data_IF_186931620057
#
_entry.id   IF_186931620057
#
_cell.length_a   1.000
_cell.length_b   1.000
_cell.length_c   1.000
_cell.angle_alpha   90.00
_cell.angle_beta   90.00
_cell.angle_gamma   90.00
#
_symmetry.space_group_name_H-M   'P 1'
#
loop_
_entity.id
_entity.type
_entity.pdbx_description
1 polymer ?
#
# COMPACT_ATOMS: atom_id res chain seq x y z
N UNK A 1 -46.20 -39.17 40.16
CA UNK A 1 -45.86 -37.77 40.36
C UNK A 1 -46.36 -37.27 39.37
N UNK A 2 -47.39 -36.62 39.07
CA UNK A 2 -48.28 -36.08 38.50
C UNK A 2 -47.96 -34.73 37.66
N UNK A 3 -47.62 -34.68 36.53
CA UNK A 3 -47.69 -32.99 36.21
C UNK A 3 -48.22 -32.70 34.94
N UNK A 4 -49.22 -31.58 35.69
CA UNK A 4 -50.73 -30.86 35.36
C UNK A 4 -49.47 -30.52 33.96
N UNK A 5 -50.06 -30.96 32.38
CA UNK A 5 -49.98 -29.54 31.53
C UNK A 5 -51.06 -29.29 31.14
N UNK A 6 -51.38 -27.81 31.06
CA UNK A 6 -52.03 -26.47 30.85
C UNK A 6 -51.72 -26.14 29.11
N UNK A 7 -53.08 -26.01 29.00
CA UNK A 7 -53.46 -26.05 27.39
C UNK A 7 -53.07 -24.49 27.38
N UNK A 8 -52.52 -23.59 26.89
CA UNK A 8 -52.22 -22.58 26.26
C UNK A 8 -52.99 -21.89 25.00
N UNK A 9 -53.97 -20.82 25.17
CA UNK A 9 -54.96 -20.29 24.22
C UNK A 9 -55.07 -20.71 22.61
N UNK A 10 -55.77 -20.87 21.99
CA UNK A 10 -56.21 -21.61 20.73
C UNK A 10 -55.40 -20.34 19.85
N UNK A 11 -55.15 -20.96 18.72
CA UNK A 11 -55.49 -20.42 17.63
C UNK A 11 -55.11 -20.88 15.73
N UNK A 12 -55.79 -20.89 15.58
CA UNK A 12 -56.22 -21.64 14.12
C UNK A 12 -55.16 -22.58 13.32
N UNK A 13 -56.09 -23.91 12.72
CA UNK A 13 -55.98 -24.71 12.07
C UNK A 13 -54.84 -25.86 12.91
N UNK A 14 -55.89 -27.04 12.87
CA UNK A 14 -55.25 -28.57 13.47
C UNK A 14 -53.74 -28.99 14.52
N UNK A 15 -52.96 -27.82 14.58
CA UNK A 15 -51.79 -27.93 15.06
C UNK A 15 -51.92 -27.75 16.50
N UNK A 16 -51.08 -28.49 17.25
CA UNK A 16 -51.03 -28.13 18.67
C UNK A 16 -49.42 -28.57 18.88
N UNK A 17 -49.14 -27.12 19.67
CA UNK A 17 -47.61 -26.73 19.56
C UNK A 17 -47.37 -27.27 21.62
N UNK A 18 -46.74 -28.52 21.52
CA UNK A 18 -45.63 -28.02 23.18
C UNK A 18 -44.86 -28.13 23.39
N UNK A 19 -43.90 -27.20 24.21
CA UNK A 19 -43.02 -26.98 24.87
C UNK A 19 -42.26 -28.01 26.10
N UNK A 20 -41.60 -28.48 26.17
CA UNK A 20 -40.61 -29.09 27.28
C UNK A 20 -39.34 -28.86 27.25
N UNK A 21 -38.22 -28.92 27.80
CA UNK A 21 -36.97 -29.14 28.71
C UNK A 21 -36.07 -29.33 27.34
N UNK A 22 -36.91 -30.26 26.15
CA UNK A 22 -36.35 -30.24 25.01
C UNK A 22 -36.50 -29.45 23.44
N UNK A 23 -37.74 -28.66 23.32
CA UNK A 23 -37.64 -28.17 22.60
C UNK A 23 -38.95 -27.60 22.37
N UNK A 24 -39.49 -27.11 21.16
CA UNK A 24 -41.16 -27.07 21.16
C UNK A 24 -41.50 -27.78 20.05
N UNK A 25 -42.40 -28.84 19.95
CA UNK A 25 -42.39 -29.61 18.81
C UNK A 25 -44.12 -29.43 18.04
N UNK A 26 -44.09 -30.09 17.22
CA UNK A 26 -45.60 -29.77 16.75
C UNK A 26 -45.73 -31.16 15.98
N UNK A 27 -47.11 -31.16 16.64
CA UNK A 27 -48.03 -32.58 16.46
C UNK A 27 -49.38 -32.97 15.43
N UNK A 28 -48.83 -33.59 14.97
CA UNK A 28 -49.94 -34.22 13.84
C UNK A 28 -50.66 -35.35 14.24
N UNK A 29 -51.71 -35.46 15.18
CA UNK A 29 -52.48 -36.59 14.83
C UNK A 29 -52.76 -37.58 13.84
N UNK A 30 -52.03 -38.62 13.90
CA UNK A 30 -52.60 -39.80 13.47
C UNK A 30 -52.99 -40.74 14.01
N UNK A 31 -54.37 -40.96 13.95
CA UNK A 31 -55.34 -41.89 14.66
C UNK A 31 -54.62 -43.79 13.96
N UNK A 32 -54.05 -44.33 15.29
CA UNK A 32 -53.57 -45.80 14.95
C UNK A 32 -54.54 -46.41 16.26
N UNK A 33 -55.61 -46.79 15.86
CA UNK A 33 -56.13 -47.92 16.46
C UNK A 33 -55.96 -49.50 16.68
N UNK A 34 -54.73 -49.47 17.59
CA UNK A 34 -54.30 -50.86 18.18
C UNK A 34 -55.29 -51.35 19.19
N UNK A 35 -55.81 -52.17 19.23
CA UNK A 35 -56.76 -52.89 20.10
C UNK A 35 -56.47 -52.88 21.50
N UNK A 36 -57.51 -52.07 22.40
CA UNK A 36 -57.17 -52.05 23.82
C UNK A 36 -57.11 -53.40 24.75
N UNK A 37 -56.34 -53.74 25.33
CA UNK A 37 -56.30 -54.59 26.33
C UNK A 37 -55.52 -53.75 27.55
N UNK A 38 -55.89 -53.16 28.12
CA UNK A 38 -55.49 -53.03 29.80
C UNK A 38 -55.42 -51.36 30.28
N UNK A 39 -56.88 -50.34 29.54
CA UNK A 39 -57.07 -49.50 29.93
C UNK A 39 -56.39 -48.36 30.02
N UNK A 40 -55.09 -48.31 29.75
CA UNK A 40 -54.39 -47.25 29.36
C UNK A 40 -54.11 -47.13 27.78
N UNK A 41 -54.96 -45.73 27.27
CA UNK A 41 -54.60 -45.35 25.93
C UNK A 41 -53.34 -44.58 26.05
N UNK A 42 -52.62 -45.84 25.27
CA UNK A 42 -51.21 -45.23 25.16
C UNK A 42 -51.31 -44.71 23.74
N UNK A 43 -51.20 -43.45 23.50
CA UNK A 43 -51.66 -42.47 22.47
C UNK A 43 -49.72 -42.45 21.91
N UNK A 44 -49.50 -43.28 20.96
CA UNK A 44 -47.80 -42.60 20.08
C UNK A 44 -48.43 -41.35 19.62
N UNK A 45 -47.78 -40.02 19.68
CA UNK A 45 -47.25 -39.07 19.11
C UNK A 45 -46.39 -38.78 18.65
N UNK A 46 -46.92 -39.32 17.33
CA UNK A 46 -45.79 -38.51 15.96
C UNK A 46 -44.88 -37.41 15.89
N UNK A 47 -43.81 -37.37 16.86
CA UNK A 47 -42.98 -35.39 17.00
C UNK A 47 -42.61 -35.74 15.39
N UNK A 48 -42.73 -35.14 14.45
CA UNK A 48 -42.12 -35.02 12.98
C UNK A 48 -41.11 -33.42 13.64
N UNK A 49 -39.71 -34.27 13.81
CA UNK A 49 -38.60 -32.91 13.33
C UNK A 49 -39.13 -31.82 12.41
N UNK A 50 -38.82 -30.66 13.28
CA UNK A 50 -38.82 -29.51 11.78
C UNK A 50 -37.88 -29.32 11.00
N UNK A 51 -37.94 -29.41 9.89
CA UNK A 51 -36.77 -29.48 9.07
C UNK A 51 -36.19 -27.84 8.61
N UNK A 52 -34.91 -27.81 8.62
CA UNK A 52 -34.23 -26.42 8.79
C UNK A 52 -34.84 -25.65 7.27
N UNK A 53 -34.91 -24.68 7.86
CA UNK A 53 -35.47 -23.06 6.92
C UNK A 53 -34.68 -22.77 6.19
N UNK A 54 -34.61 -23.06 4.34
CA UNK A 54 -34.22 -22.96 3.22
C UNK A 54 -32.92 -21.41 3.59
N UNK A 55 -31.82 -21.87 3.62
CA UNK A 55 -30.78 -20.78 3.64
C UNK A 55 -31.85 -19.03 2.96
N UNK A 56 -31.15 -18.16 2.86
CA UNK A 56 -32.23 -16.80 2.31
C UNK A 56 -31.24 -15.79 2.81
N UNK A 57 -31.88 -14.64 1.68
CA UNK A 57 -31.15 -13.31 2.16
C UNK A 57 -29.66 -13.32 1.67
N UNK A 58 -29.07 -13.64 0.71
CA UNK A 58 -27.96 -13.70 0.22
C UNK A 58 -27.26 -12.01 -0.31
N UNK A 59 -25.92 -12.27 0.35
CA UNK A 59 -25.38 -10.97 0.17
C UNK A 59 -24.07 -11.84 -1.03
N UNK A 60 -24.05 -11.05 -2.02
CA UNK A 60 -24.22 -10.13 -2.63
C UNK A 60 -25.50 -10.99 -3.13
N UNK A 61 -26.57 -9.62 -3.68
CA UNK A 61 -28.28 -10.06 -3.86
C UNK A 61 -27.83 -10.79 -5.40
N UNK A 62 -28.91 -11.87 -5.55
CA UNK A 62 -29.22 -12.10 -6.78
C UNK A 62 -29.15 -11.81 -8.01
N UNK A 63 -28.16 -12.38 -8.86
CA UNK A 63 -27.62 -11.14 -9.87
C UNK A 63 -27.38 -10.12 -9.85
N UNK A 64 -26.60 -9.84 -8.79
CA UNK A 64 -25.32 -8.51 -8.61
C UNK A 64 -24.42 -8.56 -9.43
N UNK A 65 -24.32 -7.49 -9.97
CA UNK A 65 -23.32 -7.27 -10.85
C UNK A 65 -21.78 -6.37 -10.71
N UNK A 66 -21.30 -6.26 -10.68
CA UNK A 66 -19.86 -5.96 -11.24
C UNK A 66 -19.32 -5.30 -9.33
N UNK A 67 -19.53 -7.19 -8.82
CA UNK A 67 -18.68 -7.45 -7.82
C UNK A 67 -17.04 -7.62 -7.52
N UNK A 68 -16.47 -7.00 -6.22
CA UNK A 68 -14.89 -7.17 -6.51
C UNK A 68 -14.91 -9.09 -6.82
N UNK A 69 -13.52 -9.12 -7.09
CA UNK A 69 -12.52 -10.22 -7.50
C UNK A 69 -12.79 -10.96 -5.89
N UNK A 70 -12.47 -10.04 -4.77
CA UNK A 70 -12.58 -10.64 -3.75
C UNK A 70 -13.53 -9.94 -3.17
N UNK A 71 -14.66 -11.00 -2.46
CA UNK A 71 -15.44 -11.05 -1.61
C UNK A 71 -16.25 -11.57 -0.29
N UNK A 72 -17.21 -10.63 0.21
CA UNK A 72 -17.81 -11.80 1.20
C UNK A 72 -18.94 -12.37 0.76
N UNK A 73 -19.46 -13.54 0.75
CA UNK A 73 -20.67 -14.29 0.83
C UNK A 73 -21.13 -14.40 1.85
N UNK A 74 -22.66 -13.90 2.25
CA UNK A 74 -22.76 -14.25 3.70
C UNK A 74 -24.71 -14.74 3.10
N UNK A 75 -25.76 -15.38 4.02
CA UNK A 75 -26.52 -15.70 3.93
C UNK A 75 -27.41 -15.56 5.68
N UNK A 76 -29.01 -15.80 5.22
CA UNK A 76 -29.43 -15.73 6.28
C UNK A 76 -30.11 -17.32 6.48
N UNK A 77 -30.03 -17.73 7.78
CA UNK A 77 -30.38 -19.20 8.09
C UNK A 77 -31.01 -19.55 9.50
N UNK A 78 -31.94 -20.60 9.64
CA UNK A 78 -32.52 -20.40 10.91
C UNK A 78 -33.07 -21.96 11.39
N UNK A 79 -32.84 -22.68 12.09
CA UNK A 79 -33.88 -23.86 12.54
C UNK A 79 -34.99 -23.33 13.19
N UNK A 80 -36.61 -24.84 12.94
CA UNK A 80 -37.32 -24.19 13.81
C UNK A 80 -37.62 -24.08 15.32
N UNK A 81 -36.02 -25.73 15.80
CA UNK A 81 -36.02 -26.18 16.95
C UNK A 81 -34.92 -25.51 17.47
N UNK A 82 -34.34 -24.79 17.01
CA UNK A 82 -33.14 -23.51 16.99
C UNK A 82 -32.30 -24.44 17.39
N UNK A 83 -32.01 -25.63 17.08
CA UNK A 83 -30.78 -26.37 16.87
C UNK A 83 -29.60 -25.34 16.42
N UNK A 84 -28.27 -26.04 17.12
CA UNK A 84 -26.93 -25.13 16.12
C UNK A 84 -26.73 -25.91 14.58
N UNK A 85 -26.45 -24.66 13.69
CA UNK A 85 -26.48 -25.08 12.13
C UNK A 85 -25.27 -25.04 11.50
N UNK A 86 -24.49 -25.84 10.92
CA UNK A 86 -23.05 -25.71 10.23
C UNK A 86 -23.56 -25.93 8.60
N UNK A 87 -22.65 -25.13 8.03
CA UNK A 87 -22.65 -24.96 6.36
C UNK A 87 -21.88 -25.67 5.70
N UNK A 88 -22.17 -26.15 4.47
CA UNK A 88 -21.23 -26.27 3.27
C UNK A 88 -21.26 -25.52 2.00
N UNK A 89 -20.64 -24.41 1.87
CA UNK A 89 -20.50 -23.25 0.59
C UNK A 89 -20.01 -24.00 -0.76
N UNK A 90 -20.65 -23.97 -1.80
CA UNK A 90 -20.62 -24.04 -3.48
C UNK A 90 -20.32 -23.05 -4.04
N UNK A 91 -19.43 -22.76 -4.34
CA UNK A 91 -18.89 -22.04 -5.72
C UNK A 91 -18.31 -22.23 -6.49
N UNK A 92 -18.79 -21.67 -7.51
CA UNK A 92 -18.60 -21.74 -8.79
C UNK A 92 -18.91 -21.33 -10.22
N UNK A 93 -18.26 -21.75 -11.38
CA UNK A 93 -18.62 -21.06 -12.82
C UNK A 93 -20.19 -21.90 -13.35
N UNK A 94 -20.12 -22.86 -12.73
CA UNK A 94 -21.06 -23.85 -13.17
C UNK A 94 -22.56 -23.43 -12.80
N UNK A 95 -23.57 -23.95 -13.52
CA UNK A 95 -24.57 -24.12 -12.63
C UNK A 95 -25.61 -25.16 -12.72
N UNK A 96 -26.02 -25.77 -11.37
CA UNK A 96 -25.33 -25.80 -10.40
C UNK A 96 -24.19 -25.94 -9.74
N UNK A 97 -23.35 -25.13 -9.29
CA UNK A 97 -22.29 -25.22 -8.22
C UNK A 97 -22.18 -26.08 -7.70
N UNK A 98 -20.75 -27.08 -8.49
CA UNK A 98 -20.40 -28.90 -7.98
C UNK A 98 -19.31 -28.30 -6.79
N UNK A 99 -18.45 -27.64 -7.06
CA UNK A 99 -16.98 -27.37 -6.24
C UNK A 99 -17.63 -26.75 -4.72
N UNK A 100 -17.17 -27.45 -3.96
CA UNK A 100 -17.44 -27.34 -2.41
C UNK A 100 -16.03 -26.31 -1.92
N UNK A 101 -16.37 -25.57 -1.41
CA UNK A 101 -15.53 -23.95 -0.96
C UNK A 101 -15.08 -24.33 0.47
N UNK A 102 -16.27 -24.88 1.22
CA UNK A 102 -15.75 -24.72 2.59
C UNK A 102 -16.84 -26.00 2.97
N UNK A 103 -16.63 -26.45 4.48
CA UNK A 103 -17.62 -27.94 4.51
C UNK A 103 -17.78 -27.34 6.07
N UNK A 104 -18.91 -27.99 6.48
CA UNK A 104 -19.48 -27.93 8.30
C UNK A 104 -18.78 -26.64 8.75
N UNK A 105 -18.50 -25.51 7.87
CA UNK A 105 -18.46 -23.98 9.10
C UNK A 105 -19.60 -23.83 9.65
N UNK A 106 -19.60 -22.98 10.71
CA UNK A 106 -20.60 -22.65 11.51
C UNK A 106 -20.91 -20.59 10.95
N UNK A 107 -19.78 -20.36 10.75
CA UNK A 107 -20.09 -19.02 10.01
C UNK A 107 -20.96 -18.76 8.98
N UNK A 108 -21.76 -17.83 9.32
CA UNK A 108 -22.99 -17.43 8.05
C UNK A 108 -22.47 -16.60 7.00
N UNK A 109 -21.04 -16.98 6.52
CA UNK A 109 -20.02 -15.76 5.88
C UNK A 109 -19.11 -16.89 5.23
N UNK A 110 -18.60 -16.36 4.44
CA UNK A 110 -17.39 -17.09 3.42
C UNK A 110 -17.18 -15.55 2.35
N UNK A 111 -15.22 -16.05 2.84
CA UNK A 111 -14.62 -14.79 2.18
C UNK A 111 -14.65 -15.89 0.46
N UNK A 112 -14.85 -15.43 -0.51
CA UNK A 112 -14.42 -15.52 -1.54
C UNK A 112 -13.44 -14.89 -2.66
N UNK A 113 -11.84 -15.12 -2.45
CA UNK A 113 -10.90 -14.76 -3.25
C UNK A 113 -10.60 -15.01 -4.49
N UNK A 114 -9.81 -14.78 -5.09
CA UNK A 114 -8.97 -15.04 -6.54
C UNK A 114 -10.28 -15.56 -7.45
N UNK A 115 -11.57 -14.38 -7.91
CA UNK A 115 -12.38 -14.44 -8.65
C UNK A 115 -12.08 -14.27 -10.15
N UNK A 116 -12.47 -14.56 -11.03
CA UNK A 116 -11.94 -14.30 -12.58
C UNK A 116 -12.86 -13.05 -12.36
N UNK A 117 -12.04 -12.46 -13.59
CA UNK A 117 -12.64 -11.14 -13.92
C UNK A 117 -13.83 -11.41 -14.74
N UNK A 118 -14.95 -10.12 -15.13
CA UNK A 118 -16.02 -10.38 -15.51
C UNK A 118 -16.82 -11.57 -15.86
N UNK A 119 -16.48 -12.54 -14.87
CA UNK A 119 -17.06 -14.14 -14.82
C UNK A 119 -18.47 -14.11 -13.68
N UNK A 120 -19.55 -14.92 -14.46
CA UNK A 120 -20.50 -15.18 -13.29
C UNK A 120 -20.02 -16.30 -12.70
N UNK A 121 -20.52 -15.64 -11.59
CA UNK A 121 -20.12 -17.13 -10.50
C UNK A 121 -21.74 -17.50 -9.59
N UNK A 122 -21.57 -18.69 -9.63
CA UNK A 122 -23.23 -19.43 -9.31
C UNK A 122 -22.91 -19.88 -7.73
N UNK A 123 -23.50 -19.74 -6.62
CA UNK A 123 -23.14 -20.07 -5.50
C UNK A 123 -24.83 -20.37 -4.56
N UNK A 124 -24.52 -21.78 -3.72
CA UNK A 124 -25.29 -22.37 -3.24
C UNK A 124 -24.73 -23.10 -1.67
N UNK A 125 -25.83 -22.70 -0.58
CA UNK A 125 -25.23 -23.21 0.76
C UNK A 125 -26.17 -24.13 1.02
N UNK A 126 -25.72 -25.26 1.50
CA UNK A 126 -26.32 -26.68 2.02
C UNK A 126 -26.10 -26.23 3.90
N UNK A 127 -27.23 -25.97 4.18
CA UNK A 127 -26.94 -26.22 5.64
C UNK A 127 -27.47 -27.25 6.44
N UNK A 128 -26.98 -27.66 7.87
CA UNK A 128 -27.44 -29.17 8.27
C UNK A 128 -27.22 -28.96 9.64
N UNK A 129 -28.07 -29.76 10.14
CA UNK A 129 -28.06 -29.90 11.98
C UNK A 129 -27.11 -31.06 12.32
N UNK A 130 -27.01 -30.88 13.72
CA UNK A 130 -26.26 -32.25 14.40
C UNK A 130 -27.01 -33.50 14.16
N UNK A 131 -28.05 -33.68 13.75
CA UNK A 131 -29.21 -34.46 13.48
C UNK A 131 -29.05 -35.04 11.92
N UNK A 132 -27.94 -35.00 11.82
CA UNK A 132 -28.13 -35.20 10.13
C UNK A 132 -29.30 -35.42 8.94
N UNK A 133 -30.03 -33.90 9.02
CA UNK A 133 -30.71 -33.32 8.29
C UNK A 133 -29.88 -32.24 7.76
N UNK A 134 -30.35 -31.77 6.75
CA UNK A 134 -29.55 -31.07 5.55
C UNK A 134 -30.83 -30.59 4.76
N UNK A 135 -30.40 -29.13 4.37
CA UNK A 135 -31.39 -28.29 3.45
C UNK A 135 -31.01 -27.11 2.31
N UNK A 136 -31.06 -27.91 1.15
CA UNK A 136 -30.46 -26.96 0.47
C UNK A 136 -30.97 -26.09 0.26
N UNK A 137 -30.13 -24.59 -0.12
CA UNK A 137 -30.70 -23.01 -0.21
C UNK A 137 -30.83 -23.26 -1.89
N UNK A 138 -31.09 -22.08 -2.61
CA UNK A 138 -31.80 -21.44 -3.79
C UNK A 138 -30.17 -21.61 -4.24
N UNK A 139 -29.89 -21.18 -5.73
CA UNK A 139 -28.67 -20.94 -6.30
C UNK A 139 -28.63 -19.62 -6.98
N UNK A 140 -27.68 -18.59 -5.95
CA UNK A 140 -27.71 -17.61 -6.13
C UNK A 140 -26.86 -17.57 -7.21
N UNK A 141 -26.64 -15.99 -7.90
CA UNK A 141 -25.47 -15.80 -9.06
C UNK A 141 -24.70 -14.13 -9.06
N UNK A 142 -23.68 -14.12 -8.86
CA UNK A 142 -23.16 -13.01 -9.12
C UNK A 142 -21.95 -12.49 -10.27
N UNK A 143 -21.40 -11.38 -10.71
CA UNK A 143 -20.70 -11.37 -11.81
C UNK A 143 -19.49 -10.49 -11.10
N UNK A 144 -18.29 -11.13 -11.09
CA UNK A 144 -17.35 -10.59 -10.34
C UNK A 144 -16.78 -9.92 -11.84
N UNK A 145 -16.41 -8.26 -11.35
CA UNK A 145 -15.73 -7.52 -12.51
C UNK A 145 -14.75 -7.00 -11.74
N UNK A 146 -13.24 -7.46 -12.35
CA UNK A 146 -12.19 -6.92 -11.71
C UNK A 146 -12.35 -5.11 -11.94
N UNK A 147 -11.41 -4.16 -10.94
CA UNK A 147 -11.76 -2.94 -11.11
C UNK A 147 -10.34 -2.84 -10.98
N UNK A 148 -9.32 -1.46 -12.20
CA UNK A 148 -8.35 -1.28 -12.12
C UNK A 148 -7.98 -0.35 -10.85
N UNK A 149 -7.19 -0.18 -10.23
CA UNK A 149 -6.36 0.17 -9.15
C UNK A 149 -7.24 1.60 -9.14
N UNK A 150 -7.02 2.29 -8.01
CA UNK A 150 -7.03 3.60 -7.64
C UNK A 150 -5.81 4.87 -8.24
N UNK A 151 -5.62 5.76 -8.34
CA UNK A 151 -4.58 6.38 -8.75
C UNK A 151 -4.00 6.70 -7.35
N UNK A 152 -2.60 6.52 -7.74
CA UNK A 152 -1.45 6.62 -6.16
C UNK A 152 -1.56 7.90 -5.84
N UNK A 153 -1.51 8.04 -4.69
CA UNK A 153 -1.33 9.78 -4.13
C UNK A 153 -0.21 9.91 -3.60
N UNK A 154 0.89 10.80 -4.06
CA UNK A 154 1.97 11.46 -4.46
C UNK A 154 2.58 11.18 -2.82
N UNK A 155 3.88 11.78 -2.17
CA UNK A 155 4.09 11.55 -0.81
C UNK A 155 5.63 12.25 -0.61
N UNK A 156 6.59 12.13 -1.37
CA UNK A 156 8.13 12.96 -1.66
C UNK A 156 8.43 13.27 -2.97
N UNK A 157 9.05 14.18 -3.81
CA UNK A 157 8.88 15.35 -2.83
C UNK A 157 7.84 16.18 -2.39
N UNK A 158 7.24 16.89 -1.49
CA UNK A 158 6.27 18.02 -1.45
C UNK A 158 5.92 18.47 -2.29
N UNK A 159 4.50 18.47 -3.08
CA UNK A 159 4.02 19.55 -4.06
C UNK A 159 4.86 21.32 -3.73
N UNK A 160 5.29 21.57 -4.72
CA UNK A 160 6.29 22.59 -4.85
C UNK A 160 7.18 23.03 -4.59
N UNK A 161 7.79 22.27 -3.66
CA UNK A 161 9.39 21.92 -2.73
C UNK A 161 10.02 22.50 -3.53
N UNK A 162 11.40 23.25 -2.92
CA UNK A 162 12.06 24.00 -3.70
C UNK A 162 13.88 23.44 -3.14
N UNK A 163 14.78 23.80 -4.03
CA UNK A 163 16.06 23.35 -3.20
C UNK A 163 16.17 21.65 -3.55
N UNK A 164 15.29 20.97 -4.25
CA UNK A 164 15.37 19.66 -4.07
C UNK A 164 16.75 19.47 -4.95
N UNK A 165 17.50 17.81 -4.86
CA UNK A 165 18.49 17.37 -5.49
C UNK A 165 18.14 17.54 -6.92
N UNK A 166 19.09 17.71 -8.09
CA UNK A 166 19.06 17.09 -9.45
C UNK A 166 19.03 15.40 -9.74
N UNK A 167 18.93 14.47 -8.61
CA UNK A 167 18.88 13.17 -8.29
C UNK A 167 17.82 13.13 -7.47
N UNK A 168 16.45 13.54 -7.39
CA UNK A 168 15.63 13.05 -6.50
C UNK A 168 15.06 12.03 -6.02
N UNK A 169 14.85 11.19 -5.10
CA UNK A 169 13.58 9.96 -4.88
C UNK A 169 12.72 10.49 -4.59
N UNK A 170 11.70 9.95 -6.11
CA UNK A 170 10.31 10.19 -5.77
C UNK A 170 9.41 9.16 -5.67
N UNK A 171 8.73 9.49 -4.23
CA UNK A 171 7.50 8.51 -3.40
C UNK A 171 6.36 8.64 -3.56
N UNK A 172 5.31 7.68 -3.77
CA UNK A 172 4.18 7.77 -3.61
C UNK A 172 3.40 6.68 -2.59
N UNK A 173 2.21 6.41 -2.33
CA UNK A 173 1.79 5.47 -1.20
C UNK A 173 1.39 4.11 -2.64
N UNK A 174 1.16 3.06 -2.17
CA UNK A 174 0.68 1.95 -2.31
C UNK A 174 -0.89 2.34 -3.00
N UNK A 175 -1.37 1.65 -4.09
CA UNK A 175 -2.63 1.77 -4.57
C UNK A 175 -3.06 0.54 -4.41
N UNK A 176 -4.38 -0.07 -3.43
CA UNK A 176 -4.99 -1.39 -3.61
C UNK A 176 -5.07 -1.97 -4.41
N UNK A 177 -4.52 -3.45 -4.69
CA UNK A 177 -4.94 -4.25 -5.42
C UNK A 177 -3.86 -4.05 -7.20
N UNK A 178 -3.24 -3.13 -6.44
CA UNK A 178 -1.84 -2.62 -8.02
C UNK A 178 -0.97 -3.51 -7.93
N UNK A 179 -0.65 -3.78 -9.28
CA UNK A 179 0.89 -5.09 -9.36
C UNK A 179 1.62 -4.19 -9.48
N UNK A 180 1.56 -3.25 -10.69
CA UNK A 180 2.96 -2.45 -11.17
C UNK A 180 2.24 -0.89 -11.06
N UNK A 181 3.36 0.41 -11.09
CA UNK A 181 3.28 1.62 -11.52
C UNK A 181 3.80 1.93 -12.99
N UNK A 182 3.82 3.50 -13.36
CA UNK A 182 3.69 3.98 -14.04
C UNK A 182 4.24 5.37 -13.67
N UNK A 183 5.51 5.72 -14.14
CA UNK A 183 5.45 6.80 -13.20
C UNK A 183 6.44 8.11 -14.36
N UNK A 184 6.04 9.22 -14.53
CA UNK A 184 6.35 10.55 -15.48
C UNK A 184 6.77 11.73 -14.59
N UNK A 185 7.63 11.78 -15.24
CA UNK A 185 8.61 13.37 -14.72
C UNK A 185 9.06 14.46 -16.00
N UNK A 186 8.19 15.25 -16.15
CA UNK A 186 8.53 16.53 -17.46
C UNK A 186 8.79 17.94 -16.85
N UNK A 187 9.70 18.62 -17.49
CA UNK A 187 9.73 19.86 -17.61
C UNK A 187 8.13 21.04 -17.60
N UNK A 188 7.45 20.25 -18.11
CA UNK A 188 6.17 21.02 -18.82
C UNK A 188 4.86 20.31 -18.26
N UNK A 189 4.04 21.30 -17.57
CA UNK A 189 2.68 20.43 -16.47
C UNK A 189 2.17 19.47 -17.66
N UNK A 190 2.03 19.86 -19.01
CA UNK A 190 0.83 19.12 -19.84
C UNK A 190 1.78 18.09 -20.12
N UNK A 191 2.91 17.59 -20.12
CA UNK A 191 3.18 16.39 -19.80
C UNK A 191 3.40 15.92 -21.37
N UNK A 192 3.59 17.00 -22.07
CA UNK A 192 4.31 16.69 -23.52
C UNK A 192 5.40 16.19 -24.21
N UNK A 193 6.53 16.07 -23.08
CA UNK A 193 7.37 15.62 -23.26
C UNK A 193 7.99 15.20 -21.85
N UNK A 194 9.09 14.07 -21.85
CA UNK A 194 9.15 13.49 -20.77
C UNK A 194 10.66 13.27 -20.53
N UNK A 195 11.26 13.80 -19.57
CA UNK A 195 12.41 14.03 -18.96
C UNK A 195 12.42 12.13 -18.16
N UNK A 196 11.68 11.77 -18.08
CA UNK A 196 11.53 10.75 -17.42
C UNK A 196 9.60 10.03 -17.61
N UNK A 197 10.05 8.48 -17.56
CA UNK A 197 8.95 7.83 -18.02
C UNK A 197 8.86 6.56 -18.19
N UNK A 198 8.99 5.78 -17.14
CA UNK A 198 8.51 4.60 -17.32
C UNK A 198 7.84 3.71 -16.56
N UNK A 199 7.55 2.46 -16.86
CA UNK A 199 6.49 1.21 -16.64
C UNK A 199 7.07 0.62 -15.66
N UNK A 200 6.23 -0.29 -15.62
CA UNK A 200 5.96 -1.42 -14.86
C UNK A 200 7.08 -1.34 -13.46
N UNK A 201 7.14 -0.26 -13.01
CA UNK A 201 7.94 -0.33 -11.27
C UNK A 201 7.03 -1.12 -10.36
N UNK A 202 7.70 -2.00 -9.63
CA UNK A 202 7.46 -2.70 -8.51
C UNK A 202 7.26 -2.41 -7.38
N UNK A 203 8.48 -1.28 -7.17
CA UNK A 203 8.32 -0.63 -5.86
C UNK A 203 7.76 0.81 -5.93
N UNK A 204 7.48 1.30 -4.88
CA UNK A 204 6.65 2.74 -4.43
C UNK A 204 7.29 3.86 -4.53
N UNK A 205 8.71 3.83 -5.04
CA UNK A 205 9.83 4.65 -5.06
C UNK A 205 10.80 4.65 -6.16
N UNK A 206 11.40 5.85 -6.39
CA UNK A 206 12.16 5.68 -7.57
C UNK A 206 13.50 7.17 -7.86
N UNK A 207 14.43 6.82 -7.69
CA UNK A 207 15.05 7.47 -8.16
C UNK A 207 15.48 8.17 -9.71
N UNK A 208 15.09 8.90 -9.53
CA UNK A 208 15.34 9.94 -10.94
C UNK A 208 16.51 10.76 -11.27
N UNK A 209 17.46 10.28 -11.83
CA UNK A 209 18.77 11.42 -11.86
C UNK A 209 18.98 12.29 -13.43
N UNK A 210 19.91 12.99 -13.55
CA UNK A 210 20.18 13.93 -14.86
C UNK A 210 18.93 15.01 -14.99
N UNK A 211 18.68 15.63 -13.58
CA UNK A 211 17.77 16.99 -13.85
C UNK A 211 18.39 18.06 -13.94
N UNK A 212 18.49 19.46 -14.36
CA UNK A 212 18.87 20.10 -14.69
C UNK A 212 18.72 21.20 -13.20
N UNK A 213 19.60 21.36 -13.15
CA UNK A 213 19.54 22.55 -12.07
C UNK A 213 18.55 24.04 -12.15
N UNK A 214 17.90 24.30 -11.14
CA UNK A 214 17.22 25.72 -11.41
C UNK A 214 15.80 25.55 -11.66
N UNK A 215 15.14 24.42 -12.13
CA UNK A 215 14.62 23.82 -13.29
C UNK A 215 13.42 23.26 -12.53
N UNK A 216 12.16 23.71 -12.59
CA UNK A 216 10.96 22.86 -12.29
C UNK A 216 10.43 21.73 -12.97
N UNK A 217 10.27 20.57 -12.27
CA UNK A 217 9.65 19.71 -12.86
C UNK A 217 8.14 19.49 -12.26
N UNK A 218 7.34 18.54 -13.13
CA UNK A 218 6.07 18.44 -12.79
C UNK A 218 6.04 16.17 -12.85
N UNK A 219 5.54 16.14 -12.03
CA UNK A 219 5.67 14.06 -11.87
C UNK A 219 4.54 13.68 -11.61
N UNK A 220 3.97 12.56 -12.08
CA UNK A 220 2.88 11.94 -11.68
C UNK A 220 2.92 10.30 -12.08
N UNK A 221 2.08 9.72 -11.01
CA UNK A 221 2.16 8.00 -11.27
C UNK A 221 0.57 7.82 -11.33
N UNK A 222 0.37 6.61 -12.21
CA UNK A 222 -0.53 5.58 -12.36
C UNK A 222 -0.42 4.40 -11.92
N UNK A 223 -1.49 3.54 -11.58
CA UNK A 223 -1.73 1.84 -10.67
C UNK A 223 -1.50 1.25 -12.40
N UNK A 224 -1.71 0.36 -12.22
CA UNK A 224 -2.04 -0.94 -13.10
C UNK A 224 -1.71 -2.20 -12.22
N UNK A 225 -2.56 -3.18 -12.94
CA UNK A 225 -3.17 -4.16 -12.62
C UNK A 225 -3.58 -5.18 -13.57
N UNK A 226 -3.62 -6.35 -13.68
CA UNK A 226 -4.47 -7.43 -14.25
C UNK A 226 -5.83 -6.96 -14.90
N UNK A 227 -6.58 -6.19 -14.09
CA UNK A 227 -7.73 -5.31 -14.71
C UNK A 227 -8.00 -4.12 -15.20
N UNK A 228 -6.74 -3.31 -15.51
CA UNK A 228 -6.91 -2.23 -16.02
C UNK A 228 -5.67 -1.42 -15.57
N UNK A 229 -5.53 0.09 -15.66
CA UNK A 229 -4.59 0.99 -15.73
C UNK A 229 -5.51 2.04 -15.15
N UNK A 230 -5.22 2.86 -13.92
CA UNK A 230 -6.18 3.80 -13.07
C UNK A 230 -5.63 5.32 -13.65
N UNK A 231 -6.87 6.04 -13.21
CA UNK A 231 -6.34 7.25 -13.92
C UNK A 231 -4.84 7.92 -13.55
N UNK A 232 -3.71 9.04 -13.57
CA UNK A 232 -3.01 9.60 -13.27
C UNK A 232 -3.31 9.93 -11.81
N UNK A 233 -2.38 9.94 -10.48
CA UNK A 233 -1.97 11.16 -9.79
C UNK A 233 -2.39 12.37 -10.32
N UNK A 234 -2.99 13.32 -9.14
CA UNK A 234 -3.19 14.65 -9.52
C UNK A 234 -1.35 14.87 -9.78
N UNK A 235 -0.91 15.59 -10.47
CA UNK A 235 0.41 16.40 -10.84
C UNK A 235 1.16 17.18 -9.58
N UNK A 236 2.13 16.50 -9.14
CA UNK A 236 3.33 17.42 -8.45
C UNK A 236 4.09 18.19 -8.91
N UNK A 237 4.71 19.03 -8.74
CA UNK A 237 5.87 19.96 -8.75
C UNK A 237 6.73 19.96 -7.56
N UNK A 238 8.55 20.45 -8.12
CA UNK A 238 9.19 20.65 -7.71
C UNK A 238 9.96 21.49 -8.40
N UNK A 239 11.31 22.46 -7.61
CA UNK A 239 11.95 22.63 -8.36
C UNK A 239 13.75 22.46 -7.47
N UNK A 240 14.65 22.05 -8.61
CA UNK A 240 15.34 21.30 -8.27
C UNK A 240 16.79 22.47 -7.62
N UNK A 241 17.69 22.35 -7.10
CA UNK A 241 18.69 23.01 -6.72
C UNK A 241 19.93 24.16 -7.39
N UNK A 242 19.74 25.13 -7.21
CA UNK A 242 20.67 26.20 -7.79
C UNK A 242 21.84 25.67 -7.98
N UNK A 243 22.95 25.19 -9.06
CA UNK A 243 23.64 24.80 -9.48
C UNK A 243 25.41 24.92 -8.53
N UNK A 244 25.13 25.93 -8.23
CA UNK A 244 25.77 26.72 -6.90
C UNK A 244 25.84 26.33 -5.97
N UNK A 245 24.79 25.22 -5.04
CA UNK A 245 24.19 25.28 -4.04
C UNK A 245 24.05 27.39 -3.35
N UNK A 246 23.08 26.96 -2.38
CA UNK A 246 22.87 28.47 -1.49
C UNK A 246 24.27 28.70 -1.38
N UNK A 247 24.37 30.19 -1.36
CA UNK A 247 25.01 30.86 -0.40
C UNK A 247 24.73 30.79 1.09
N UNK A 248 25.97 30.36 2.01
CA UNK A 248 25.63 30.53 3.15
C UNK A 248 24.89 31.57 3.98
N UNK A 249 23.71 31.45 4.54
CA UNK A 249 22.83 31.91 5.81
C UNK A 249 23.86 32.66 6.24
N UNK A 250 23.86 34.60 6.32
CA UNK A 250 24.77 35.51 6.94
C UNK A 250 26.55 35.16 6.44
N UNK A 251 26.66 34.55 6.05
CA UNK A 251 28.34 34.54 5.42
C UNK A 251 28.31 34.49 3.95
N UNK A 252 27.52 35.10 2.83
CA UNK A 252 27.39 34.83 1.78
C UNK A 252 28.91 34.96 0.78
N UNK A 253 29.91 35.46 1.54
CA UNK A 253 31.21 35.62 1.11
C UNK A 253 32.47 35.39 2.30
N UNK A 254 33.64 34.96 1.98
CA UNK A 254 34.69 35.06 3.13
C UNK A 254 35.80 35.95 2.15
N UNK A 255 35.79 37.21 3.09
CA UNK A 255 37.62 37.48 2.43
C UNK A 255 38.66 36.95 3.66
N UNK A 256 39.55 36.54 2.31
CA UNK A 256 40.54 35.76 3.09
C UNK A 256 42.13 35.92 2.30
N UNK A 257 43.28 37.00 2.97
CA UNK A 257 44.14 37.12 2.77
C UNK A 257 44.37 37.58 1.32
N UNK A 258 43.51 38.87 1.19
CA UNK A 258 43.12 39.70 0.52
C UNK A 258 41.85 39.14 -0.68
N UNK A 259 41.87 38.10 -0.86
CA UNK A 259 40.75 37.24 -1.78
C UNK A 259 39.66 36.89 -1.25
N UNK A 260 38.52 37.25 -2.41
CA UNK A 260 36.95 37.23 -2.02
C UNK A 260 36.35 35.23 -2.29
N UNK A 261 36.49 34.87 -1.55
CA UNK A 261 35.34 33.34 -1.84
C UNK A 261 34.26 33.35 -1.47
N UNK A 262 33.02 32.94 -2.57
CA UNK A 262 31.79 33.00 -2.03
C UNK A 262 31.78 31.74 -1.30
N UNK A 263 30.70 31.37 -0.80
CA UNK A 263 30.26 30.59 0.25
C UNK A 263 29.25 29.29 -0.42
N UNK A 264 29.69 28.44 -0.38
CA UNK A 264 28.10 27.18 -0.50
C UNK A 264 27.81 26.22 1.09
N UNK A 265 26.61 26.42 1.00
CA UNK A 265 25.78 25.70 1.99
C UNK A 265 25.51 24.12 1.43
N UNK A 266 26.17 23.23 2.44
CA UNK A 266 25.87 22.06 2.25
C UNK A 266 25.77 20.82 2.82
N UNK A 267 24.49 21.10 3.01
CA UNK A 267 23.74 20.70 4.58
C UNK A 267 23.59 21.65 5.75
N UNK A 268 24.63 21.07 6.43
CA UNK A 268 24.64 22.25 7.90
C UNK A 268 25.87 22.79 7.57
N UNK A 269 26.64 22.88 6.93
CA UNK A 269 27.94 23.03 6.51
C UNK A 269 27.94 24.21 5.38
N UNK A 270 29.12 25.28 6.07
CA UNK A 270 29.31 25.88 5.11
C UNK A 270 31.04 25.77 4.58
N UNK A 271 30.93 26.15 2.72
CA UNK A 271 32.29 25.39 2.31
C UNK A 271 32.46 26.88 1.16
N UNK A 272 33.46 26.80 1.59
CA UNK A 272 33.96 27.82 0.04
C UNK A 272 33.59 26.97 -1.41
N UNK A 273 32.62 28.33 -2.29
CA UNK A 273 32.30 27.74 -3.65
C UNK A 273 33.33 27.65 -4.59
N UNK A 274 34.77 28.62 -4.87
CA UNK A 274 36.12 28.55 -5.39
C UNK A 274 37.19 27.44 -4.33
N UNK A 275 37.79 27.19 -4.93
CA UNK A 275 39.59 26.49 -4.79
C UNK A 275 40.46 27.71 -4.18
N UNK A 276 40.73 27.33 -2.90
CA UNK A 276 41.82 28.23 -2.16
C UNK A 276 42.59 29.09 -2.99
N UNK A 277 42.91 29.96 -3.08
CA UNK A 277 44.43 30.59 -4.14
C UNK A 277 45.06 32.03 -3.24
N UNK A 278 45.59 31.02 -2.10
CA UNK A 278 46.27 32.33 -1.15
C UNK A 278 48.07 32.14 -1.64
N UNK A 279 48.51 33.01 -1.02
CA UNK A 279 50.00 33.03 -0.58
C UNK A 279 51.05 33.15 -2.03
N UNK A 280 52.05 33.00 -2.04
CA UNK A 280 53.25 33.48 -3.29
C UNK A 280 53.54 32.44 -4.46
N UNK A 281 53.42 32.56 -5.67
CA UNK A 281 53.51 31.96 -6.89
C UNK A 281 54.68 31.78 -6.45
N UNK A 282 55.21 30.33 -6.79
CA UNK A 282 56.78 29.77 -7.06
C UNK A 282 56.58 29.11 -8.11
N UNK A 283 57.88 28.69 -9.04
CA UNK A 283 57.70 28.46 -10.25
C UNK A 283 58.79 27.02 -9.93
N UNK A 284 57.94 26.00 -10.87
CA UNK A 284 58.71 24.87 -10.73
C UNK A 284 60.23 24.83 -11.55
N UNK A 285 61.02 25.83 -11.77
CA UNK A 285 61.77 25.86 -13.19
C UNK A 285 62.92 25.09 -12.83
N UNK A 286 63.36 24.49 -11.60
CA UNK A 286 64.77 23.96 -11.41
C UNK A 286 64.90 23.05 -10.05
N UNK A 287 64.55 21.84 -10.23
CA UNK A 287 65.08 20.84 -9.49
C UNK A 287 64.76 20.78 -7.51
N UNK A 288 64.64 22.00 -7.08
CA UNK A 288 64.73 22.19 -5.68
C UNK A 288 63.45 23.42 -5.32
N UNK A 289 62.84 24.40 -5.73
CA UNK A 289 61.83 25.17 -5.94
C UNK A 289 60.59 24.13 -5.26
N UNK A 290 60.43 23.17 -4.63
CA UNK A 290 59.67 23.13 -3.28
C UNK A 290 59.05 24.17 -2.47
N UNK A 291 57.98 23.92 -1.88
CA UNK A 291 57.18 24.69 -0.96
C UNK A 291 58.35 24.96 -0.09
N UNK A 292 58.90 25.31 0.96
CA UNK A 292 59.76 25.89 2.58
C UNK A 292 59.22 26.09 3.45
N UNK A 293 59.23 25.27 4.26
CA UNK A 293 58.85 25.88 5.93
C UNK A 293 59.77 27.38 6.12
N UNK A 294 59.17 28.83 5.15
CA UNK A 294 59.40 29.92 5.44
C UNK A 294 58.50 31.09 6.29
N UNK A 295 57.46 30.29 6.63
CA UNK A 295 56.30 31.05 6.72
C UNK A 295 55.91 32.11 5.95
N UNK A 296 56.06 32.05 4.85
CA UNK A 296 55.21 33.13 3.64
C UNK A 296 54.64 31.41 2.87
N UNK A 297 52.61 31.62 2.86
CA UNK A 297 52.79 30.74 2.56
C UNK A 297 52.80 30.56 0.63
N UNK A 298 53.63 29.40 0.29
CA UNK A 298 53.72 29.17 -1.09
C UNK A 298 52.77 28.34 -2.25
N UNK A 299 52.72 28.58 -3.35
CA UNK A 299 51.69 28.01 -3.92
C UNK A 299 52.45 27.73 -5.27
N UNK A 300 51.77 26.49 -6.45
CA UNK A 300 51.83 26.93 -7.75
C UNK A 300 50.51 27.00 -8.53
N UNK A 301 50.84 27.49 -9.53
CA UNK A 301 49.69 27.60 -10.34
C UNK A 301 49.91 26.69 -11.40
N UNK A 302 48.92 25.89 -12.20
CA UNK A 302 48.67 24.98 -13.46
C UNK A 302 49.39 25.16 -14.27
N UNK A 303 50.61 24.86 -14.82
CA UNK A 303 51.62 25.24 -15.94
C UNK A 303 52.38 26.20 -15.69
N UNK A 304 52.36 26.41 -14.33
CA UNK A 304 53.03 27.46 -13.75
C UNK A 304 53.13 28.84 -14.59
N UNK A 305 51.63 29.50 -14.78
CA UNK A 305 50.62 30.29 -15.28
C UNK A 305 49.65 30.99 -13.87
N UNK A 306 49.86 31.83 -14.20
CA UNK A 306 49.74 32.71 -12.94
C UNK A 306 47.83 32.79 -13.11
N UNK A 307 47.71 33.14 -14.30
CA UNK A 307 46.05 33.15 -14.39
C UNK A 307 45.43 32.04 -14.04
N UNK A 308 46.35 30.75 -14.26
CA UNK A 308 45.66 29.63 -14.02
C UNK A 308 45.25 29.41 -12.04
N UNK A 309 45.33 29.79 -11.54
CA UNK A 309 45.29 30.13 -10.26
C UNK A 309 43.85 30.64 -9.84
N UNK A 310 43.90 31.38 -10.93
CA UNK A 310 42.76 32.51 -10.96
C UNK A 310 41.59 31.62 -10.75
N UNK A 311 41.82 30.77 -12.02
CA UNK A 311 40.89 29.73 -12.51
C UNK A 311 40.48 28.44 -11.94
N UNK A 312 41.46 27.97 -11.11
CA UNK A 312 41.74 26.18 -11.06
C UNK A 312 41.66 26.89 -8.94
N UNK A 313 42.59 27.56 -8.62
CA UNK A 313 43.10 27.68 -7.67
C UNK A 313 44.70 27.48 -7.25
N UNK A 314 44.89 27.63 -6.34
CA UNK A 314 46.43 27.60 -5.84
C UNK A 314 46.86 26.29 -5.42
N UNK A 315 47.82 25.46 -6.26
CA UNK A 315 48.10 24.10 -5.64
C UNK A 315 49.62 24.01 -4.70
N UNK A 316 49.22 23.00 -3.59
CA UNK A 316 49.55 23.40 -2.02
C UNK A 316 49.64 21.53 -2.17
N UNK A 317 51.73 21.69 -1.77
CA UNK A 317 52.02 20.33 -1.21
C UNK A 317 51.55 20.16 0.06
N UNK A 318 51.08 18.85 0.40
CA UNK A 318 50.67 18.47 1.65
C UNK A 318 51.27 19.26 3.06
N UNK A 319 52.82 19.24 2.97
CA UNK A 319 53.14 20.24 4.03
C UNK A 319 52.85 21.83 4.30
N UNK A 320 52.67 22.14 2.82
CA UNK A 320 52.56 23.73 2.83
C UNK A 320 51.34 24.10 3.13
N UNK A 321 50.14 22.95 2.87
CA UNK A 321 49.08 23.35 2.98
C UNK A 321 48.44 22.76 4.63
N UNK A 322 49.91 22.42 5.23
CA UNK A 322 49.40 21.74 6.78
C UNK A 322 50.09 22.44 7.66
N UNK A 323 51.02 23.69 6.69
CA UNK A 323 51.68 25.03 7.80
C UNK A 323 52.78 24.23 8.47
N UNK A 324 53.46 22.82 7.65
CA UNK A 324 54.56 22.20 8.60
C UNK A 324 54.00 21.52 9.64
N UNK A 325 52.71 21.77 10.29
CA UNK A 325 51.94 20.89 11.46
C UNK A 325 51.91 19.52 10.92
N UNK A 326 52.35 18.95 12.08
CA UNK A 326 51.85 17.41 12.28
C UNK A 326 50.64 16.71 12.87
N UNK A 327 50.32 17.33 13.74
CA UNK A 327 49.05 17.59 14.99
C UNK A 327 48.14 17.04 13.71
N UNK A 328 47.19 16.49 14.31
CA UNK A 328 45.80 16.01 13.49
C UNK A 328 44.67 17.26 14.10
N UNK A 329 43.95 17.60 13.15
CA UNK A 329 42.85 18.68 13.26
C UNK A 329 43.45 19.66 13.02
N UNK A 330 44.84 19.92 12.58
CA UNK A 330 45.22 21.92 12.33
C UNK A 330 44.70 21.83 11.24
N UNK A 331 44.48 23.21 11.40
CA UNK A 331 43.84 23.96 10.64
C UNK A 331 44.49 24.17 8.91
N UNK A 332 45.90 24.16 8.98
CA UNK A 332 46.57 24.82 7.90
C UNK A 332 46.58 26.18 7.63
N UNK A 333 46.58 26.20 6.23
CA UNK A 333 46.26 27.34 5.59
C UNK A 333 45.10 27.97 5.41
N UNK A 334 43.54 27.15 5.60
CA UNK A 334 42.53 27.36 5.70
C UNK A 334 41.79 28.66 6.46
N UNK A 335 40.89 29.39 5.97
CA UNK A 335 40.46 30.25 6.84
C UNK A 335 39.50 29.80 8.01
N UNK A 336 39.47 30.77 9.19
CA UNK A 336 38.77 29.89 10.03
C UNK A 336 37.47 30.20 9.47
N UNK A 337 36.63 29.19 10.00
CA UNK A 337 35.28 28.60 9.31
C UNK A 337 34.92 27.86 10.32
#
# INVERSE_FOLDING_TARGET
>A
MCLLFQPMSKKMKNEYYFQNQFGVYNVVNNFVNEGINDGVKKELVKVTKLIINKPSNPSPLNNAINQNTSLTLSWYSSDPDEDPLTYDIYLGTNNPPTNKVSTSQTAKSYNATNLSNSTTYFWKIIAKDDHSHSTAGSIWKFKATGTAPQPPTLSSPANNATNISTSPTLSWNASSGATSYTLQVSANNSFSSFVYNQNGLSDTSKQVSGLSNSTTYFWRVSATNSYGTSGWSSPWSFTTESGGGSSCSGTPTVTYKGKTYHTVQIGNQCWLKENLDVGTMITSNSGSDNQTDNGIIEKYCYNNDPNNCTTYGGLYQWNEAMQYVTTEGTQGICPTG
#
